data_IF_608242211447
#
_entry.id   IF_608242211447
#
_cell.length_a   1.000
_cell.length_b   1.000
_cell.length_c   1.000
_cell.angle_alpha   90.00
_cell.angle_beta   90.00
_cell.angle_gamma   90.00
#
_symmetry.space_group_name_H-M   'P 1'
#
loop_
_entity.id
_entity.type
_entity.pdbx_description
1 polymer ?
#
# COMPACT_ATOMS: atom_id res chain seq x y z
N UNK A 1 17.99 1.61 5.98
CA UNK A 1 18.53 0.01 5.60
C UNK A 1 17.07 -0.62 6.22
N UNK A 2 15.76 -1.17 6.51
CA UNK A 2 15.20 -1.57 7.26
C UNK A 2 14.76 -3.52 6.45
N UNK A 3 15.40 -4.14 7.30
CA UNK A 3 15.27 -5.76 6.61
C UNK A 3 13.99 -6.32 7.63
N UNK A 4 13.65 -7.22 6.90
CA UNK A 4 12.53 -8.36 7.82
C UNK A 4 12.81 -9.77 7.37
N UNK A 5 13.16 -10.60 8.21
CA UNK A 5 13.22 -11.64 7.90
C UNK A 5 12.08 -12.69 8.98
N UNK A 6 11.69 -13.47 8.16
CA UNK A 6 10.47 -14.73 8.56
C UNK A 6 10.81 -15.88 7.63
N UNK A 7 10.08 -16.67 8.80
CA UNK A 7 10.85 -18.33 8.78
C UNK A 7 9.54 -18.94 7.86
N UNK A 8 8.25 -18.50 7.91
CA UNK A 8 7.14 -18.91 7.78
C UNK A 8 6.65 -18.50 6.36
N UNK A 9 6.54 -17.81 6.26
CA UNK A 9 5.47 -16.68 4.70
C UNK A 9 6.40 -15.66 3.93
N UNK A 10 6.69 -15.40 3.07
CA UNK A 10 6.83 -14.61 2.02
C UNK A 10 6.20 -12.57 2.56
N UNK A 11 6.58 -12.11 2.66
CA UNK A 11 6.44 -10.23 2.84
C UNK A 11 6.65 -9.52 2.41
N UNK A 12 6.16 -8.60 1.97
CA UNK A 12 6.82 -7.49 1.31
C UNK A 12 6.41 -6.41 2.15
N UNK A 13 7.15 -5.18 2.64
CA UNK A 13 7.11 -4.28 3.29
C UNK A 13 7.74 -2.70 2.55
N UNK A 14 6.91 -2.14 3.33
CA UNK A 14 7.50 -0.71 2.92
C UNK A 14 6.94 0.64 3.76
N UNK A 15 7.91 1.22 3.53
CA UNK A 15 7.62 3.08 4.62
C UNK A 15 7.98 4.22 3.88
N UNK A 16 6.90 4.86 4.24
CA UNK A 16 7.09 6.32 3.31
C UNK A 16 6.38 7.57 3.77
N UNK A 17 7.00 8.79 3.87
CA UNK A 17 6.92 9.63 4.34
C UNK A 17 5.26 10.56 3.80
N UNK A 18 4.49 11.08 4.08
CA UNK A 18 3.49 11.70 3.28
C UNK A 18 4.12 12.80 2.64
N UNK A 19 5.34 13.50 2.96
CA UNK A 19 5.75 15.06 2.09
C UNK A 19 7.10 14.13 1.03
N UNK A 20 7.36 12.73 0.84
CA UNK A 20 8.44 12.34 0.63
C UNK A 20 8.10 12.57 -1.54
N UNK A 21 7.10 12.80 -1.55
CA UNK A 21 6.89 12.86 -3.13
C UNK A 21 5.95 13.75 -3.71
N UNK A 22 6.04 14.28 -4.59
CA UNK A 22 4.97 14.85 -5.85
C UNK A 22 4.16 13.54 -6.11
N UNK A 23 3.17 13.58 -5.64
CA UNK A 23 2.12 12.57 -5.65
C UNK A 23 0.84 12.62 -6.98
N UNK A 24 0.57 13.49 -7.06
CA UNK A 24 -0.22 13.76 -8.15
C UNK A 24 1.14 13.45 -9.59
N UNK A 25 2.12 13.77 -9.31
CA UNK A 25 3.13 13.34 -10.79
C UNK A 25 2.89 11.78 -10.36
N UNK A 26 2.89 11.09 -9.73
CA UNK A 26 3.35 9.33 -9.56
C UNK A 26 2.17 9.31 -10.18
N UNK A 27 0.88 9.56 -9.20
CA UNK A 27 -0.53 8.89 -9.76
C UNK A 27 -0.73 9.24 -11.47
N UNK A 28 -0.32 10.31 -11.89
CA UNK A 28 -0.26 10.68 -13.34
C UNK A 28 0.67 9.64 -14.30
N UNK A 29 1.89 9.16 -13.86
CA UNK A 29 2.68 8.15 -14.26
C UNK A 29 2.10 7.04 -14.25
N UNK A 30 1.75 6.68 -12.90
CA UNK A 30 1.24 5.44 -13.08
C UNK A 30 -0.74 5.13 -13.96
N UNK A 31 -0.92 5.90 -14.35
CA UNK A 31 -2.17 6.33 -14.51
C UNK A 31 -3.50 5.35 -14.07
N UNK A 32 -3.36 6.02 -12.67
CA UNK A 32 -3.76 5.53 -11.37
C UNK A 32 -4.49 6.24 -10.71
N UNK A 33 -6.40 6.11 -10.78
CA UNK A 33 -6.87 7.34 -10.18
C UNK A 33 -6.64 8.22 -9.21
N UNK A 34 -6.64 9.29 -8.94
CA UNK A 34 -6.43 10.04 -7.89
C UNK A 34 -7.61 9.56 -6.44
N UNK A 35 -6.74 8.87 -5.49
CA UNK A 35 -7.48 8.28 -4.45
C UNK A 35 -8.66 9.66 -3.72
N UNK A 36 -10.11 9.58 -3.71
CA UNK A 36 -10.82 10.02 -2.98
C UNK A 36 -11.12 10.27 -1.97
N UNK A 37 -10.48 11.00 -1.05
CA UNK A 37 -10.57 10.94 0.32
C UNK A 37 -12.07 10.54 1.11
N UNK A 38 -12.32 9.80 2.21
CA UNK A 38 -13.44 9.51 2.39
C UNK A 38 -13.15 9.22 4.07
N UNK A 39 -13.56 10.72 4.59
CA UNK A 39 -13.50 11.26 5.85
C UNK A 39 -11.94 11.47 6.25
N UNK A 40 -12.15 12.71 7.05
CA UNK A 40 -10.81 13.03 8.00
C UNK A 40 -9.31 12.70 7.64
N UNK A 41 -9.05 12.11 6.07
CA UNK A 41 -8.02 11.45 5.88
C UNK A 41 -7.25 12.83 4.56
N UNK A 42 -6.13 13.66 4.38
CA UNK A 42 -5.72 14.19 3.64
C UNK A 42 -5.34 13.07 2.12
N UNK A 43 -5.26 14.70 1.05
CA UNK A 43 -5.45 13.43 -0.18
C UNK A 43 -4.09 13.03 -0.31
N UNK A 44 -2.63 13.71 0.38
CA UNK A 44 -1.06 13.14 0.31
C UNK A 44 -1.04 12.40 1.44
N UNK A 45 -1.77 12.09 2.49
CA UNK A 45 -1.72 10.64 3.18
C UNK A 45 -2.44 9.69 2.72
N UNK A 46 -3.43 9.60 2.11
CA UNK A 46 -4.13 8.85 1.14
C UNK A 46 -3.17 7.83 -0.36
N UNK A 47 -2.85 9.02 -1.03
CA UNK A 47 -1.75 8.80 -1.94
C UNK A 47 -0.67 8.12 -1.41
N UNK A 48 -0.11 8.37 -0.08
CA UNK A 48 1.05 7.81 0.51
C UNK A 48 1.08 6.78 0.95
N UNK A 49 -0.28 6.26 1.49
CA UNK A 49 -1.09 4.67 1.95
C UNK A 49 -1.49 4.20 0.64
N UNK A 50 -1.89 4.52 -0.74
CA UNK A 50 -1.90 4.04 -1.25
C UNK A 50 -0.44 3.49 -2.20
N UNK A 51 0.63 4.34 -1.79
CA UNK A 51 1.72 4.01 -2.44
C UNK A 51 2.54 3.05 -1.58
N UNK A 52 2.63 2.92 -0.22
CA UNK A 52 3.22 2.29 0.40
C UNK A 52 2.51 0.95 0.25
N UNK A 53 1.53 0.48 -0.21
CA UNK A 53 0.82 -0.69 -0.28
C UNK A 53 1.30 -1.56 -1.63
N UNK A 54 0.89 -0.39 -2.45
CA UNK A 54 1.86 -1.02 -3.86
C UNK A 54 3.31 -1.15 -3.75
N UNK A 55 4.19 -0.57 -2.88
CA UNK A 55 5.40 -0.88 -2.94
C UNK A 55 5.62 -2.36 -1.95
N UNK A 56 4.63 -2.60 -0.86
CA UNK A 56 5.17 -3.54 -0.36
C UNK A 56 4.59 -4.43 -0.87
N UNK A 57 3.49 -4.79 -1.89
CA UNK A 57 2.69 -5.75 -3.00
C UNK A 57 3.71 -5.91 -3.76
N UNK A 58 4.89 -5.17 -4.30
CA UNK A 58 5.30 -5.00 -5.13
C UNK A 58 6.87 -6.22 -4.72
N UNK A 59 7.37 -5.71 -3.20
CA UNK A 59 8.45 -6.26 -2.46
C UNK A 59 7.96 -7.74 -2.56
N UNK A 60 6.63 -8.22 -2.16
CA UNK A 60 6.29 -9.40 -1.61
C UNK A 60 6.29 -10.65 -2.89
N UNK A 61 6.21 -10.07 -4.27
CA UNK A 61 6.15 -11.01 -5.50
C UNK A 61 7.44 -10.61 -6.39
N UNK A 62 7.66 -9.86 -6.04
CA UNK A 62 9.57 -9.51 -6.17
C UNK A 62 9.44 -9.49 -8.24
N UNK A 63 10.41 -9.57 -8.89
CA UNK A 63 9.88 -9.70 -10.26
C UNK A 63 8.48 -9.97 -11.19
N UNK A 64 7.94 -10.82 -10.50
CA UNK A 64 6.72 -11.54 -10.76
C UNK A 64 5.99 -9.69 -11.18
N UNK A 65 5.69 -8.82 -10.40
CA UNK A 65 5.36 -7.70 -10.50
C UNK A 65 6.04 -6.23 -11.37
N UNK A 66 7.39 -6.81 -11.44
CA UNK A 66 7.95 -5.79 -12.97
C UNK A 66 7.66 -5.73 -13.98
N UNK A 67 6.87 -7.00 -14.04
CA UNK A 67 6.54 -6.63 -15.72
C UNK A 67 4.44 -6.11 -15.54
N UNK A 68 4.40 -6.45 -14.79
CA UNK A 68 2.98 -5.59 -14.49
C UNK A 68 2.61 -4.22 -14.89
N UNK A 69 1.44 -4.31 -15.37
CA UNK A 69 0.83 -2.75 -15.64
C UNK A 69 0.34 -2.27 -14.31
N UNK A 70 0.36 -1.66 -14.11
CA UNK A 70 0.37 -0.69 -12.99
C UNK A 70 -1.22 -0.11 -12.57
N UNK A 71 -1.61 -0.25 -13.68
CA UNK A 71 -3.38 -0.31 -13.83
C UNK A 71 -4.11 -0.95 -13.60
N UNK A 72 -3.23 -2.72 -13.16
CA UNK A 72 -4.12 -3.69 -12.84
C UNK A 72 -3.93 -3.32 -10.92
N UNK A 73 -3.80 -2.79 -10.27
CA UNK A 73 -3.28 -2.47 -9.14
C UNK A 73 -5.11 -2.42 -8.20
N UNK A 74 -5.49 -3.39 -7.93
CA UNK A 74 -6.79 -3.00 -6.84
C UNK A 74 -6.56 -3.13 -5.10
N UNK A 75 -6.90 -1.54 -4.97
CA UNK A 75 -6.91 -1.92 -3.06
C UNK A 75 -7.82 -1.68 -2.43
N UNK A 76 -8.56 -2.48 -1.66
CA UNK A 76 -9.68 -2.28 -0.94
C UNK A 76 -9.53 -1.78 0.73
N UNK A 77 -10.31 -1.40 1.39
CA UNK A 77 -10.01 -1.12 2.49
C UNK A 77 -11.11 -1.63 3.21
N UNK A 78 -11.12 -2.28 4.43
CA UNK A 78 -12.59 -2.46 5.24
C UNK A 78 -13.47 -0.95 5.74
N UNK A 79 -14.52 -0.83 5.41
CA UNK A 79 -15.42 0.13 4.82
C UNK A 79 -15.83 0.32 6.96
N UNK A 80 -15.48 -0.34 7.68
CA UNK A 80 -15.45 0.06 9.30
C UNK A 80 -14.62 0.90 9.76
N UNK A 81 -12.98 0.70 9.18
CA UNK A 81 -12.04 1.27 8.97
C UNK A 81 -11.63 2.56 8.99
N UNK A 82 -11.23 3.36 10.29
CA UNK A 82 -11.38 4.83 9.98
C UNK A 82 -9.40 4.94 9.44
N UNK A 83 -9.41 5.43 8.26
CA UNK A 83 -8.49 4.55 7.53
C UNK A 83 -7.15 6.11 7.77
N UNK A 84 -7.12 7.08 8.68
CA UNK A 84 -5.86 7.68 9.09
C UNK A 84 -5.88 8.65 10.21
N UNK A 85 -6.67 7.92 11.82
CA UNK A 85 -6.61 8.76 12.46
C UNK A 85 -6.24 8.10 13.41
N UNK A 86 -4.53 8.00 13.26
CA UNK A 86 -3.22 7.54 14.25
C UNK A 86 -3.85 5.79 14.74
N UNK A 87 -2.75 5.21 13.78
CA UNK A 87 -3.89 3.34 13.82
C UNK A 87 -3.16 2.57 12.76
N UNK A 88 -4.12 1.63 13.34
CA UNK A 88 -3.83 0.35 12.05
C UNK A 88 -4.82 0.02 11.03
N UNK A 89 -4.49 0.23 9.83
CA UNK A 89 -5.35 -0.11 8.97
C UNK A 89 -5.18 -1.95 8.32
N UNK A 90 -6.23 -2.44 7.98
CA UNK A 90 -5.96 -3.60 7.04
C UNK A 90 -6.23 -3.13 5.50
N UNK A 91 -5.69 -3.75 4.66
CA UNK A 91 -6.03 -3.63 3.23
C UNK A 91 -6.09 -5.08 2.75
N UNK A 92 -6.87 -5.02 1.13
CA UNK A 92 -6.82 -6.10 0.41
C UNK A 92 -6.25 -5.63 -0.75
N UNK A 93 -5.35 -6.12 -1.51
CA UNK A 93 -4.92 -5.74 -2.42
C UNK A 93 -4.75 -6.79 -3.95
N UNK A 94 -4.14 -6.43 -4.75
CA UNK A 94 -4.12 -6.91 -6.12
C UNK A 94 -3.90 -6.62 -7.32
N UNK A 95 -2.84 -7.80 -7.94
CA UNK A 95 -1.83 -6.55 -8.99
C UNK A 95 -2.59 -8.23 -10.40
N UNK A 96 -3.29 -7.63 -10.92
CA UNK A 96 -3.78 -8.80 -12.00
C UNK A 96 -4.37 -10.11 -10.91
N UNK A 97 -3.60 -11.28 -11.32
CA UNK A 97 -4.10 -12.83 -10.68
C UNK A 97 -3.19 -12.55 -9.27
N UNK A 98 -2.46 -12.21 -8.96
CA UNK A 98 -1.51 -11.83 -7.76
C UNK A 98 -2.65 -11.15 -6.57
N UNK A 99 -3.25 -11.91 -5.53
CA UNK A 99 -3.67 -11.43 -4.30
C UNK A 99 -2.83 -10.65 -3.32
N UNK A 100 -3.07 -10.44 -2.64
CA UNK A 100 -1.93 -9.99 -1.29
C UNK A 100 -3.78 -9.16 -0.15
N UNK A 101 -3.25 -9.65 0.88
CA UNK A 101 -3.63 -9.33 2.22
C UNK A 101 -2.52 -8.49 3.04
N UNK A 102 -2.90 -7.58 4.18
CA UNK A 102 -2.24 -6.96 4.74
C UNK A 102 -2.46 -5.92 6.27
N UNK A 103 -1.61 -5.39 6.73
CA UNK A 103 -1.91 -4.31 7.46
C UNK A 103 -1.02 -3.17 7.49
N UNK A 104 -1.37 -2.10 7.49
CA UNK A 104 -0.47 -1.04 7.83
C UNK A 104 -0.83 -0.09 9.14
N UNK A 105 0.32 0.45 9.17
CA UNK A 105 0.43 1.91 10.65
C UNK A 105 0.35 3.37 10.13
N UNK A 106 -0.31 4.41 10.17
CA UNK A 106 0.05 5.42 10.19
C UNK A 106 0.42 5.86 11.81
N UNK A 107 1.49 6.22 11.81
CA UNK A 107 2.23 6.72 12.97
C UNK A 107 3.32 8.75 12.47
N UNK A 108 2.44 9.79 13.26
CA UNK A 108 2.35 10.88 13.24
C UNK A 108 2.13 11.13 11.22
N UNK A 109 3.81 11.22 10.43
CA UNK A 109 3.61 11.54 9.16
C UNK A 109 4.18 10.51 8.06
N UNK A 110 4.33 9.09 9.06
CA UNK A 110 4.83 7.94 8.43
C UNK A 110 3.81 7.20 8.20
N UNK A 111 3.80 6.22 7.06
CA UNK A 111 3.05 4.73 6.73
C UNK A 111 4.07 4.02 6.55
N UNK A 112 3.37 2.87 6.82
CA UNK A 112 4.33 1.46 7.25
C UNK A 112 3.05 0.19 6.38
N UNK A 113 3.21 -0.43 5.75
CA UNK A 113 2.88 -1.44 5.27
C UNK A 113 3.17 -2.81 5.35
N UNK A 114 2.41 -4.03 5.52
CA UNK A 114 3.05 -5.39 5.34
C UNK A 114 2.40 -5.87 4.61
N UNK A 115 2.89 -6.73 3.32
CA UNK A 115 1.68 -7.45 2.15
C UNK A 115 1.92 -8.71 2.46
N UNK A 116 1.33 -10.14 2.63
CA UNK A 116 1.26 -11.13 2.91
C UNK A 116 0.39 -11.94 1.16
N UNK A 117 0.67 -12.92 1.09
CA UNK A 117 -0.45 -13.83 0.41
C UNK A 117 -1.41 -14.46 1.98
N UNK A 118 -2.68 -14.15 0.96
CA UNK A 118 -3.94 -14.95 1.88
C UNK A 118 -3.27 -16.53 1.97
N UNK A 119 -3.99 -16.73 3.63
CA UNK A 119 -3.94 -18.16 3.86
C UNK A 119 -5.28 -18.66 2.95
N UNK A 120 -4.34 -19.60 2.25
CA UNK A 120 -5.25 -20.74 1.85
C UNK A 120 -6.71 -21.68 2.26
#
# INVERSE_FOLDING_TARGET
>A
MLVGITEQSAFGLDIEHVLGHDWPAIFAYMRWPMPTPIHQVSIEGLCCCVWTIYEAGFKLFGGLVAQSDFRLLSITFPADQPLMNRGIFSFKGAFADLRFAGEGIVEDAWIISVAMQPLS
#
